data_IF_098028631192
#
_entry.id   IF_098028631192
#
_cell.length_a   1.000
_cell.length_b   1.000
_cell.length_c   1.000
_cell.angle_alpha   90.00
_cell.angle_beta   90.00
_cell.angle_gamma   90.00
#
_symmetry.space_group_name_H-M   'P 1'
#
loop_
_entity.id
_entity.type
_entity.pdbx_description
1 polymer ?
#
# COMPACT_ATOMS: atom_id res chain seq x y z
N UNK A 1 -31.39 -9.94 -4.90
CA UNK A 1 -30.21 -11.12 -4.66
C UNK A 1 -29.97 -11.71 -6.76
N UNK A 2 -30.92 -11.76 -7.39
CA UNK A 2 -30.53 -12.32 -8.91
C UNK A 2 -29.47 -11.27 -9.56
N UNK A 3 -29.39 -9.86 -9.36
CA UNK A 3 -29.07 -8.52 -9.72
C UNK A 3 -27.47 -8.96 -9.60
N UNK A 4 -26.95 -9.12 -8.20
CA UNK A 4 -25.93 -9.45 -6.76
C UNK A 4 -25.03 -10.29 -7.96
N UNK A 5 -26.00 -12.11 -8.11
CA UNK A 5 -25.55 -13.14 -8.83
C UNK A 5 -24.88 -12.93 -10.15
N UNK A 6 -25.70 -11.82 -10.76
CA UNK A 6 -25.26 -11.60 -12.53
C UNK A 6 -23.90 -10.94 -12.45
N UNK A 7 -24.03 -9.89 -11.20
CA UNK A 7 -22.69 -9.06 -11.00
C UNK A 7 -21.57 -10.04 -10.87
N UNK A 8 -21.75 -10.79 -10.15
CA UNK A 8 -20.62 -11.78 -10.06
C UNK A 8 -20.17 -12.39 -10.67
N UNK A 9 -20.95 -13.03 -11.80
CA UNK A 9 -21.00 -13.47 -12.85
C UNK A 9 -20.39 -12.84 -14.24
N UNK A 10 -20.01 -11.56 -13.89
CA UNK A 10 -20.16 -11.00 -15.07
C UNK A 10 -18.31 -10.81 -15.33
N UNK A 11 -17.41 -10.81 -16.09
CA UNK A 11 -16.38 -10.65 -16.33
C UNK A 11 -16.26 -9.19 -16.60
N UNK A 12 -15.42 -8.34 -16.19
CA UNK A 12 -15.01 -6.98 -16.67
C UNK A 12 -14.48 -7.05 -18.04
N UNK A 13 -14.64 -6.00 -18.45
CA UNK A 13 -13.91 -5.75 -19.39
C UNK A 13 -12.34 -5.35 -19.33
N UNK A 14 -11.23 -5.71 -20.08
CA UNK A 14 -10.35 -5.15 -19.82
C UNK A 14 -9.85 -3.48 -19.28
N UNK A 15 -9.27 -3.43 -18.27
CA UNK A 15 -9.16 -1.92 -17.96
C UNK A 15 -10.22 -1.03 -17.45
N UNK A 16 -11.58 -2.01 -17.95
CA UNK A 16 -12.68 -1.35 -16.93
C UNK A 16 -12.42 -0.78 -15.17
N UNK A 17 -13.25 0.52 -15.11
CA UNK A 17 -13.10 0.86 -14.50
C UNK A 17 -13.84 0.44 -12.88
N UNK A 18 -13.49 0.61 -11.86
CA UNK A 18 -14.25 -0.13 -10.27
C UNK A 18 -15.44 1.22 -10.36
N UNK A 19 -16.63 0.58 -9.76
CA UNK A 19 -17.62 1.38 -9.66
C UNK A 19 -17.39 2.38 -8.47
N UNK A 20 -16.52 1.52 -7.74
CA UNK A 20 -16.17 1.59 -6.01
C UNK A 20 -14.82 1.77 -5.90
N UNK A 21 -14.83 2.78 -5.57
CA UNK A 21 -13.22 3.09 -4.62
C UNK A 21 -13.11 3.02 -3.14
N UNK A 22 -11.97 1.50 -3.19
CA UNK A 22 -12.75 1.21 -1.63
C UNK A 22 -11.59 1.79 -1.26
N UNK A 23 -10.35 2.39 -1.29
CA UNK A 23 -9.39 3.03 -0.43
C UNK A 23 -9.78 4.47 -0.17
N UNK A 24 -11.02 4.97 -0.54
CA UNK A 24 -11.63 6.13 -0.09
C UNK A 24 -12.67 6.07 0.30
N UNK A 25 -13.22 4.74 0.73
CA UNK A 25 -14.80 4.51 1.74
C UNK A 25 -14.00 4.61 3.16
N UNK A 26 -14.76 5.31 4.07
CA UNK A 26 -14.62 5.93 5.25
C UNK A 26 -14.70 4.61 6.52
N UNK A 27 -15.07 3.75 6.06
CA UNK A 27 -15.26 2.37 6.35
C UNK A 27 -14.18 1.65 6.58
N UNK A 28 -13.85 1.14 5.29
CA UNK A 28 -12.84 0.94 4.98
C UNK A 28 -11.13 1.13 5.06
N UNK A 29 -10.88 2.16 4.44
CA UNK A 29 -9.69 3.00 4.80
C UNK A 29 -8.97 3.24 6.66
N UNK A 30 -10.39 3.11 7.37
CA UNK A 30 -9.58 2.96 9.12
C UNK A 30 -9.02 2.05 9.05
N UNK A 31 -9.93 0.77 8.59
CA UNK A 31 -9.67 -0.79 8.66
C UNK A 31 -7.70 -0.64 8.22
N UNK A 32 -7.90 -0.22 6.96
CA UNK A 32 -6.48 -0.49 6.20
C UNK A 32 -5.51 0.28 6.71
N UNK A 33 -5.75 1.74 7.18
CA UNK A 33 -4.77 2.30 7.94
C UNK A 33 -4.31 1.39 9.42
N UNK A 34 -5.24 0.93 10.02
CA UNK A 34 -4.74 0.10 11.36
C UNK A 34 -4.33 -0.65 11.11
N UNK A 35 -4.19 -1.87 9.85
CA UNK A 35 -3.49 -2.52 9.05
C UNK A 35 -2.03 -2.27 8.81
N UNK A 36 -1.95 -0.91 7.83
CA UNK A 36 -0.82 -1.15 8.02
C UNK A 36 0.17 -0.51 9.13
N UNK A 37 -0.33 0.14 10.38
CA UNK A 37 0.18 0.26 11.22
C UNK A 37 0.45 -0.69 12.17
N UNK A 38 0.12 -1.95 12.19
CA UNK A 38 0.37 -3.15 12.52
C UNK A 38 1.66 -3.79 12.36
N UNK A 39 2.60 -3.29 13.66
CA UNK A 39 3.95 -3.83 13.10
C UNK A 39 4.19 -5.12 13.50
N UNK A 40 2.73 -6.22 13.94
CA UNK A 40 2.93 -7.31 14.02
C UNK A 40 2.26 -8.23 12.96
N UNK A 41 1.77 -7.51 12.00
CA UNK A 41 0.99 -8.24 10.61
C UNK A 41 2.09 -7.71 9.64
N UNK A 42 1.35 -8.65 7.97
CA UNK A 42 2.20 -8.43 7.10
C UNK A 42 1.00 -8.02 6.07
N UNK A 43 -0.25 -7.94 6.62
CA UNK A 43 -1.47 -7.79 5.89
C UNK A 43 -1.43 -6.88 4.98
N UNK A 44 -0.63 -5.55 5.65
CA UNK A 44 -0.98 -4.55 4.75
C UNK A 44 0.69 -3.96 4.25
N UNK A 45 1.10 -3.94 5.60
CA UNK A 45 3.14 -3.40 5.07
C UNK A 45 3.42 -4.86 5.75
N UNK A 46 4.73 -5.19 5.21
CA UNK A 46 5.49 -5.87 5.76
C UNK A 46 6.06 -5.32 7.52
N UNK A 47 6.63 -6.09 8.19
CA UNK A 47 7.03 -6.02 9.52
C UNK A 47 8.09 -5.05 9.58
N UNK A 48 8.20 -4.09 10.55
CA UNK A 48 8.86 -3.22 10.82
C UNK A 48 10.29 -3.41 11.10
N UNK A 49 10.57 -4.67 11.13
CA UNK A 49 11.89 -5.06 11.16
C UNK A 49 12.67 -5.15 9.95
N UNK A 50 11.51 -6.09 8.92
CA UNK A 50 11.90 -6.04 7.31
C UNK A 50 11.89 -4.89 6.85
N UNK A 51 11.17 -4.08 7.12
CA UNK A 51 11.04 -2.46 6.43
C UNK A 51 12.32 -1.48 6.81
N UNK A 52 12.71 -1.65 8.08
CA UNK A 52 14.20 -1.60 8.25
C UNK A 52 15.02 -1.80 7.73
N UNK A 53 15.11 -3.12 7.60
CA UNK A 53 16.20 -4.29 6.80
C UNK A 53 16.25 -3.61 5.30
N UNK A 54 15.16 -3.14 4.84
CA UNK A 54 15.11 -2.95 3.85
C UNK A 54 15.56 -1.50 3.36
N UNK A 55 15.07 -0.68 4.18
CA UNK A 55 15.51 0.96 3.72
C UNK A 55 17.49 0.91 3.90
N UNK A 56 17.62 0.42 4.61
CA UNK A 56 19.36 0.66 5.01
C UNK A 56 19.97 -0.42 3.73
N UNK A 57 19.51 -1.40 3.22
CA UNK A 57 19.88 -2.17 2.06
C UNK A 57 20.00 -0.86 0.96
N UNK A 58 18.33 -0.41 0.52
CA UNK A 58 18.65 0.52 -0.27
C UNK A 58 19.65 1.70 -0.47
N UNK A 59 19.84 2.20 0.99
CA UNK A 59 20.46 3.54 1.36
C UNK A 59 22.26 2.68 1.11
N UNK A 60 22.51 1.27 1.20
CA UNK A 60 24.13 1.14 1.08
C UNK A 60 24.26 0.82 -1.04
N UNK A 61 22.62 0.37 -1.58
CA UNK A 61 22.78 0.98 -2.83
C UNK A 61 22.71 2.00 -3.43
N UNK A 62 22.03 2.76 -3.37
CA UNK A 62 21.67 4.26 -3.29
C UNK A 62 21.76 5.16 -2.51
N UNK A 63 23.39 5.25 -2.22
CA UNK A 63 23.49 6.16 -0.84
C UNK A 63 22.62 7.65 -1.36
N UNK A 64 22.24 7.84 -0.55
CA UNK A 64 21.47 9.63 -0.30
C UNK A 64 22.68 10.61 -1.22
N UNK A 65 24.32 11.10 -0.64
CA UNK A 65 24.79 11.81 -1.08
C UNK A 65 24.65 11.81 -2.75
N UNK A 66 24.36 10.49 -3.63
CA UNK A 66 24.12 10.93 -5.45
C UNK A 66 22.37 10.71 -5.50
N UNK A 67 21.70 10.11 -4.42
CA UNK A 67 20.40 9.97 -4.38
C UNK A 67 19.68 10.69 -3.52
N UNK A 68 19.02 12.03 -3.80
CA UNK A 68 19.22 12.63 -2.71
C UNK A 68 17.30 13.44 -2.84
N UNK A 69 16.64 12.87 -4.10
CA UNK A 69 15.06 12.58 -4.10
C UNK A 69 14.65 11.22 -4.09
N UNK A 70 13.70 11.38 -3.48
CA UNK A 70 12.58 9.90 -4.14
C UNK A 70 11.29 10.18 -4.07
N UNK A 71 10.92 9.07 -4.80
CA UNK A 71 9.40 8.91 -4.76
C UNK A 71 8.69 7.88 -4.25
N UNK A 72 8.12 7.60 -3.39
CA UNK A 72 7.19 6.74 -2.83
C UNK A 72 5.91 6.46 -3.82
N UNK A 73 5.44 5.93 -5.23
CA UNK A 73 4.12 5.55 -5.60
C UNK A 73 3.07 4.83 -4.65
N UNK A 74 2.66 5.13 -4.17
CA UNK A 74 1.61 4.39 -3.34
C UNK A 74 2.17 4.43 -2.05
N UNK A 75 2.36 5.33 -1.50
CA UNK A 75 2.89 5.53 -0.17
C UNK A 75 2.37 4.91 1.46
N UNK A 76 0.51 4.85 1.22
CA UNK A 76 -0.08 4.90 2.22
C UNK A 76 0.45 5.43 3.20
N UNK A 77 0.46 4.79 4.49
CA UNK A 77 0.61 6.18 5.45
C UNK A 77 1.89 6.62 5.92
N UNK A 78 3.26 6.48 4.74
CA UNK A 78 4.55 6.76 4.86
C UNK A 78 5.62 6.29 5.44
N UNK A 79 5.30 4.76 6.05
CA UNK A 79 6.23 3.81 6.72
C UNK A 79 7.47 4.02 6.13
N UNK A 80 7.78 3.83 4.67
CA UNK A 80 8.54 3.75 3.98
C UNK A 80 9.60 4.98 3.98
N UNK A 81 9.03 6.15 3.44
CA UNK A 81 9.02 7.10 3.44
C UNK A 81 9.62 8.30 4.45
N UNK A 82 8.95 7.99 5.81
CA UNK A 82 9.88 8.38 7.44
C UNK A 82 10.79 7.94 7.22
N UNK A 83 11.65 6.70 7.27
CA UNK A 83 12.48 6.22 7.52
C UNK A 83 13.99 6.70 6.24
N UNK A 84 12.94 6.98 4.98
CA UNK A 84 14.09 7.37 4.34
C UNK A 84 14.58 8.71 4.70
N UNK A 85 13.73 9.57 5.33
CA UNK A 85 13.89 10.73 6.03
C UNK A 85 15.08 11.06 7.18
#
# INVERSE_FOLDING_TARGET
MKDILKQLNTRPKLFEQSTASIWDDPHISKGMLKAHLNENQESATRKLDFVKKSVAWINTVLPNHHYNNLLDLGCGPGIYAELFY
#
